data_IF_261058114530
#
_entry.id   IF_261058114530
#
_cell.length_a   1.000
_cell.length_b   1.000
_cell.length_c   1.000
_cell.angle_alpha   90.00
_cell.angle_beta   90.00
_cell.angle_gamma   90.00
#
_symmetry.space_group_name_H-M   'P 1'
#
loop_
_entity.id
_entity.type
_entity.pdbx_description
1 polymer ?
#
# COMPACT_ATOMS: atom_id res chain seq x y z
N UNK A 1 -0.78 -25.34 8.29
CA UNK A 1 -0.04 -24.67 7.23
C UNK A 1 -0.36 -23.27 7.25
N UNK A 2 0.06 -22.30 7.37
CA UNK A 2 -0.63 -21.13 7.20
C UNK A 2 -0.80 -20.39 5.44
N UNK A 3 -1.48 -19.84 5.22
CA UNK A 3 -0.92 -19.60 3.48
C UNK A 3 -0.61 -18.54 3.91
N UNK A 4 -0.22 -17.87 2.47
CA UNK A 4 0.15 -16.94 2.22
C UNK A 4 -0.77 -16.28 0.89
N UNK A 5 -1.06 -14.95 0.52
CA UNK A 5 -1.84 -14.63 -0.89
C UNK A 5 -0.86 -13.60 -0.84
N UNK A 6 -0.71 -13.22 -2.00
CA UNK A 6 0.06 -11.75 -2.74
C UNK A 6 -1.41 -10.79 -3.42
N UNK A 7 -1.38 -9.76 -2.61
CA UNK A 7 -2.03 -9.07 -3.06
C UNK A 7 -1.59 -7.97 -4.33
N UNK A 8 -1.75 -8.48 -5.62
CA UNK A 8 -1.89 -7.76 -6.44
C UNK A 8 -2.50 -6.43 -6.97
N UNK A 9 -2.00 -5.48 -7.85
CA UNK A 9 -3.42 -4.21 -8.21
C UNK A 9 -2.88 -5.01 -9.98
N UNK A 10 -4.40 -5.04 -10.74
CA UNK A 10 -5.00 -5.85 -11.89
C UNK A 10 -5.06 -4.36 -12.67
N UNK A 11 -4.43 -3.44 -13.02
CA UNK A 11 -5.09 -2.29 -13.75
C UNK A 11 -5.88 -2.49 -15.38
N UNK A 12 -6.40 -1.39 -15.45
CA UNK A 12 -6.93 -1.31 -16.93
C UNK A 12 -8.42 -2.14 -16.78
N UNK A 13 -9.04 -3.25 -15.46
CA UNK A 13 -10.61 -3.15 -14.81
C UNK A 13 -11.57 -2.23 -14.89
N UNK A 14 -12.86 -2.20 -15.26
CA UNK A 14 -13.68 -1.24 -15.05
C UNK A 14 -13.11 -0.30 -13.63
N UNK A 15 -12.95 0.60 -13.36
CA UNK A 15 -12.77 1.93 -12.41
C UNK A 15 -11.06 1.15 -11.81
N UNK A 16 -10.32 0.52 -12.38
CA UNK A 16 -9.06 0.31 -12.10
C UNK A 16 -7.94 1.10 -13.21
N UNK A 17 -7.74 2.50 -12.77
CA UNK A 17 -7.27 3.19 -13.76
C UNK A 17 -5.65 2.99 -13.99
N UNK A 18 -4.55 2.78 -14.93
CA UNK A 18 -3.49 2.66 -14.98
C UNK A 18 -2.63 3.65 -14.36
N UNK A 19 -2.83 5.13 -14.82
CA UNK A 19 -2.44 6.17 -14.22
C UNK A 19 -3.09 6.98 -14.02
N UNK A 20 -3.12 7.89 -12.80
CA UNK A 20 -4.01 9.10 -12.64
C UNK A 20 -3.11 9.46 -11.44
N UNK A 21 -3.42 11.07 -11.20
CA UNK A 21 -2.92 12.00 -10.53
C UNK A 21 -3.84 12.01 -9.09
N UNK A 22 -3.36 12.08 -8.00
CA UNK A 22 -4.33 12.12 -6.67
C UNK A 22 -3.77 13.42 -5.83
N UNK A 23 -4.73 14.45 -5.77
CA UNK A 23 -4.29 15.16 -4.94
C UNK A 23 -4.78 15.44 -3.47
N UNK A 24 -3.87 15.43 -2.21
CA UNK A 24 -4.24 15.23 -0.79
C UNK A 24 -4.18 16.53 -0.29
N UNK A 25 -5.26 16.75 0.58
CA UNK A 25 -5.87 17.70 1.26
C UNK A 25 -6.42 17.61 3.07
N UNK A 26 -5.92 17.73 3.44
CA UNK A 26 -3.80 18.53 3.79
C UNK A 26 -3.01 17.49 2.78
N UNK A 27 -1.90 17.80 2.47
CA UNK A 27 -1.33 17.00 2.09
C UNK A 27 -0.52 16.29 3.52
N UNK A 28 -0.26 15.10 2.24
CA UNK A 28 0.65 13.90 3.46
C UNK A 28 1.65 14.20 3.96
N UNK A 29 2.04 13.94 5.58
CA UNK A 29 3.01 13.68 6.25
C UNK A 29 4.24 12.99 5.25
N UNK A 30 5.80 13.32 5.08
CA UNK A 30 6.33 12.63 4.31
C UNK A 30 6.96 11.64 5.11
N UNK A 31 6.95 10.42 4.30
CA UNK A 31 7.45 9.41 4.93
C UNK A 31 7.79 8.14 3.86
N UNK A 32 8.66 6.85 4.26
CA UNK A 32 9.53 6.33 3.42
C UNK A 32 9.01 5.55 3.42
N UNK A 33 7.73 4.91 1.88
CA UNK A 33 7.44 3.69 2.33
C UNK A 33 7.92 2.44 1.07
N UNK A 34 7.79 1.45 1.61
CA UNK A 34 7.95 0.56 2.57
C UNK A 34 9.04 0.19 4.05
N UNK A 35 10.04 1.30 3.95
CA UNK A 35 10.73 1.68 4.48
C UNK A 35 10.72 2.34 5.82
N UNK A 36 9.22 2.96 6.22
CA UNK A 36 8.81 3.60 7.48
C UNK A 36 7.58 3.80 7.04
N UNK A 37 6.79 3.76 8.46
CA UNK A 37 5.65 3.90 8.78
C UNK A 37 5.44 5.82 8.84
N UNK A 38 4.00 6.32 8.87
CA UNK A 38 3.82 7.57 9.33
C UNK A 38 3.45 7.24 10.34
N UNK A 39 4.30 8.30 11.42
CA UNK A 39 3.89 8.62 12.42
C UNK A 39 2.65 9.30 12.96
N UNK A 40 1.70 8.02 13.90
CA UNK A 40 0.25 8.33 13.34
C UNK A 40 -0.31 9.90 14.03
N UNK A 41 0.31 10.02 15.15
CA UNK A 41 0.19 11.49 15.12
C UNK A 41 0.80 12.54 14.47
N UNK A 42 1.37 12.72 13.65
CA UNK A 42 1.44 13.09 12.14
C UNK A 42 0.16 13.26 11.20
N UNK A 43 -0.36 12.28 11.74
CA UNK A 43 -1.98 12.15 10.66
C UNK A 43 -3.34 13.35 10.78
N UNK A 44 -3.50 13.95 10.47
CA UNK A 44 -5.18 14.10 10.78
C UNK A 44 -5.81 13.40 10.68
N UNK A 45 -7.06 13.90 11.14
CA UNK A 45 -8.20 12.68 11.89
C UNK A 45 -8.95 12.76 10.27
N UNK A 46 -8.73 13.51 9.53
CA UNK A 46 -9.58 13.13 7.92
C UNK A 46 -8.86 13.78 7.16
N UNK A 47 -8.93 13.58 5.72
CA UNK A 47 -8.29 13.76 4.70
C UNK A 47 -9.08 14.37 3.57
N UNK A 48 -8.85 14.89 2.66
CA UNK A 48 -9.88 15.20 1.54
C UNK A 48 -9.04 14.35 0.51
N UNK A 49 -9.48 13.99 -1.09
CA UNK A 49 -8.33 13.62 -1.88
C UNK A 49 -9.43 13.56 -3.38
N UNK A 50 -8.63 14.27 -4.18
CA UNK A 50 -8.85 14.76 -5.58
C UNK A 50 -8.22 13.52 -6.77
N UNK A 51 -9.37 13.21 -7.00
CA UNK A 51 -8.44 12.34 -8.38
C UNK A 51 -9.29 12.38 -9.92
N UNK A 52 -8.15 12.68 -10.83
CA UNK A 52 -8.11 13.37 -11.82
C UNK A 52 -8.79 12.40 -12.90
N UNK A 53 -9.20 10.65 -12.46
CA UNK A 53 -9.77 9.81 -12.76
C UNK A 53 -11.07 10.01 -13.09
N UNK A 54 -12.31 9.37 -14.42
CA UNK A 54 -13.42 9.02 -14.57
C UNK A 54 -13.61 8.35 -13.11
N UNK A 55 -13.75 7.38 -13.12
CA UNK A 55 -14.22 6.17 -12.04
C UNK A 55 -12.60 5.57 -10.99
N UNK A 56 -12.90 5.54 -9.90
CA UNK A 56 -12.14 4.43 -8.81
C UNK A 56 -12.75 3.57 -7.98
N UNK A 57 -13.02 2.26 -8.64
CA UNK A 57 -13.66 1.30 -8.10
C UNK A 57 -12.80 -0.13 -7.28
N UNK A 58 -11.51 0.20 -7.28
CA UNK A 58 -10.04 -0.91 -6.79
C UNK A 58 -10.88 -0.89 -5.46
N UNK A 59 -10.19 -1.72 -4.57
CA UNK A 59 -10.60 -2.07 -3.37
C UNK A 59 -8.89 -1.58 -2.76
N UNK A 60 -8.30 -1.21 -3.40
CA UNK A 60 -6.61 -1.35 -3.08
C UNK A 60 -5.77 -0.54 -3.87
N UNK A 61 -5.34 0.40 -4.07
CA UNK A 61 -4.18 1.59 -4.89
C UNK A 61 -2.86 1.62 -3.93
N UNK A 62 -2.18 0.48 -3.90
CA UNK A 62 -0.94 1.00 -2.86
C UNK A 62 0.13 2.29 -3.55
N UNK A 63 0.16 2.64 -4.47
CA UNK A 63 0.85 3.55 -4.96
C UNK A 63 0.20 5.22 -4.48
N UNK A 64 -0.94 4.90 -3.97
CA UNK A 64 -1.99 6.34 -3.65
C UNK A 64 -2.35 6.18 -2.20
N UNK A 65 -1.87 5.19 -1.52
CA UNK A 65 -2.23 4.45 -0.64
C UNK A 65 -3.96 4.87 -0.01
N UNK A 66 -4.32 4.22 -1.27
CA UNK A 66 -6.27 4.09 -0.92
C UNK A 66 -6.17 2.74 -0.73
N UNK A 67 -6.94 2.87 0.13
CA UNK A 67 -7.85 1.67 0.39
C UNK A 67 -9.73 1.81 0.63
N UNK A 68 -10.58 0.59 0.03
CA UNK A 68 -12.21 0.53 0.13
C UNK A 68 -12.29 0.52 1.68
N UNK A 69 -13.57 0.59 2.22
CA UNK A 69 -13.85 -0.04 3.42
C UNK A 69 -13.74 -2.07 3.41
N UNK A 70 -14.25 -2.30 2.19
CA UNK A 70 -14.13 -3.09 2.10
C UNK A 70 -12.89 -4.41 2.27
N UNK A 71 -11.72 -3.81 2.29
CA UNK A 71 -10.49 -4.12 2.48
C UNK A 71 -9.85 -3.56 3.65
N UNK A 72 -10.46 -2.65 4.22
CA UNK A 72 -10.27 -2.67 6.17
C UNK A 72 -10.93 -3.98 6.55
N UNK A 73 -12.08 -4.30 5.94
CA UNK A 73 -12.81 -5.16 6.76
C UNK A 73 -12.08 -6.82 7.06
N UNK A 74 -11.37 -6.61 5.54
CA UNK A 74 -10.79 -8.11 5.27
C UNK A 74 -9.36 -7.88 5.88
N UNK A 75 -8.65 -7.01 6.19
CA UNK A 75 -7.73 -6.75 7.34
C UNK A 75 -8.48 -6.99 8.71
N UNK A 76 -9.06 -6.50 9.26
CA UNK A 76 -9.49 -7.13 10.53
C UNK A 76 -9.93 -8.04 10.77
N UNK A 77 -10.61 -8.43 9.62
CA UNK A 77 -11.22 -9.96 9.71
C UNK A 77 -9.87 -11.42 10.05
N UNK A 78 -9.20 -10.93 8.92
CA UNK A 78 -7.27 -11.42 9.33
C UNK A 78 -6.31 -10.82 10.76
N UNK A 79 -6.91 -10.08 11.20
CA UNK A 79 -6.21 -9.52 12.18
C UNK A 79 -4.59 -8.44 11.60
N UNK A 80 -4.58 -7.66 10.46
CA UNK A 80 -4.01 -7.37 10.32
C UNK A 80 -3.71 -5.88 10.55
N UNK A 81 -2.49 -5.63 10.96
CA UNK A 81 -2.09 -4.04 11.56
C UNK A 81 -1.95 -3.12 10.09
N UNK A 82 -2.67 -2.39 10.90
CA UNK A 82 -2.94 -1.17 9.70
C UNK A 82 -2.97 0.57 10.71
N UNK A 83 -2.33 1.30 9.58
CA UNK A 83 -3.01 2.49 9.85
C UNK A 83 -3.87 3.64 8.86
N UNK A 84 -4.84 3.48 9.63
CA UNK A 84 -5.57 4.80 8.40
C UNK A 84 -6.76 5.50 9.06
N UNK A 85 -7.02 6.54 7.95
CA UNK A 85 -7.80 7.94 8.06
C UNK A 85 -8.66 7.62 7.50
N UNK A 86 -10.03 8.21 7.97
CA UNK A 86 -11.24 8.09 6.45
C UNK A 86 -10.92 9.44 5.43
N UNK A 87 -10.98 9.58 4.33
CA UNK A 87 -11.06 10.31 3.64
C UNK A 87 -12.73 10.71 2.69
N UNK A 88 -12.29 11.63 1.90
CA UNK A 88 -13.56 12.01 1.32
C UNK A 88 -13.06 12.55 -0.15
N UNK A 89 -13.13 11.31 -0.76
CA UNK A 89 -12.24 11.25 -2.02
C UNK A 89 -13.66 11.90 -3.37
N UNK A 90 -13.06 13.14 -4.02
CA UNK A 90 -13.66 13.33 -5.16
C UNK A 90 -12.92 13.00 -6.20
N UNK A 91 -14.27 12.33 -7.51
CA UNK A 91 -13.64 11.87 -8.80
C UNK A 91 -14.63 13.31 -9.66
N UNK A 92 -13.79 13.64 -10.72
CA UNK A 92 -14.20 14.66 -11.28
C UNK A 92 -15.63 15.93 -10.84
N UNK A 93 -15.16 16.50 -9.25
CA UNK A 93 -15.72 16.98 -8.83
C UNK A 93 -17.08 16.36 -8.24
N UNK A 94 -17.30 14.96 -8.07
CA UNK A 94 -18.22 14.42 -7.45
C UNK A 94 -17.71 13.54 -6.08
N UNK A 95 -18.43 13.82 -5.26
CA UNK A 95 -17.98 12.60 -3.91
C UNK A 95 -18.24 11.31 -4.51
N UNK A 96 -17.07 10.03 -4.29
CA UNK A 96 -17.01 8.88 -4.41
C UNK A 96 -18.41 8.03 -3.39
N UNK A 97 -19.33 6.96 -4.01
CA UNK A 97 -19.97 6.74 -3.44
C UNK A 97 -19.70 5.35 -2.49
N UNK A 98 -18.52 5.15 -3.44
CA UNK A 98 -17.91 3.83 -2.11
C UNK A 98 -16.88 5.26 -1.22
N UNK A 99 -16.85 4.25 -0.11
CA UNK A 99 -16.02 4.59 1.40
C UNK A 99 -14.81 4.36 1.11
N UNK A 100 -13.55 5.03 1.31
CA UNK A 100 -12.04 5.14 0.87
C UNK A 100 -11.45 5.69 1.84
N UNK A 101 -10.53 5.25 2.43
CA UNK A 101 -9.37 5.40 3.37
C UNK A 101 -8.06 5.59 3.22
N UNK A 102 -7.00 6.65 3.15
CA UNK A 102 -5.96 6.26 3.86
C UNK A 102 -5.77 5.15 4.40
N UNK A 103 -4.27 4.59 3.95
CA UNK A 103 -4.02 3.28 4.20
C UNK A 103 -2.81 2.37 4.01
N UNK A 104 -2.27 2.59 5.33
CA UNK A 104 -0.67 1.90 5.38
C UNK A 104 -0.70 0.66 6.18
N UNK A 105 0.21 -0.34 5.54
CA UNK A 105 0.24 -1.62 6.60
C UNK A 105 1.12 -1.13 7.60
N UNK A 106 1.27 -1.82 9.01
CA UNK A 106 1.80 -1.20 9.81
C UNK A 106 2.90 -2.22 10.20
N UNK A 107 2.66 -3.95 9.88
CA UNK A 107 3.21 -4.91 9.73
C UNK A 107 4.41 -5.20 8.99
N UNK A 108 5.51 -5.46 9.61
CA UNK A 108 6.63 -6.66 8.58
C UNK A 108 6.74 -7.58 9.42
N UNK A 109 6.63 -8.66 8.50
CA UNK A 109 6.91 -10.13 9.00
C UNK A 109 7.92 -10.06 8.70
N UNK A 110 9.20 -11.08 8.78
CA UNK A 110 10.42 -11.71 7.93
C UNK A 110 9.39 -13.00 7.69
N UNK A 111 8.76 -13.10 6.75
CA UNK A 111 7.81 -14.29 6.00
C UNK A 111 8.87 -14.99 5.24
N UNK A 112 9.89 -14.92 4.82
CA UNK A 112 10.87 -15.63 3.75
C UNK A 112 11.78 -16.65 4.77
N UNK A 113 11.42 -18.06 4.11
CA UNK A 113 12.82 -19.07 4.97
C UNK A 113 13.98 -18.97 3.82
N UNK A 114 14.98 -18.29 4.33
CA UNK A 114 16.28 -17.96 3.50
C UNK A 114 16.91 -19.26 3.22
N UNK A 115 16.71 -19.97 4.01
CA UNK A 115 17.94 -21.52 4.02
C UNK A 115 17.13 -22.68 2.96
N UNK A 116 15.78 -22.28 2.80
CA UNK A 116 14.72 -23.38 2.39
C UNK A 116 14.26 -22.49 0.67
N UNK A 117 14.33 -20.93 0.29
CA UNK A 117 14.38 -20.27 -0.81
C UNK A 117 15.56 -19.99 -2.01
N UNK A 118 15.27 -20.40 -2.92
CA UNK A 118 16.70 -19.46 -3.78
C UNK A 118 16.00 -17.96 -4.37
N UNK A 119 17.20 -17.08 -4.15
CA UNK A 119 16.92 -15.81 -4.39
C UNK A 119 18.36 -14.87 -5.09
N UNK A 120 18.74 -14.08 -5.23
CA UNK A 120 19.66 -13.47 -5.61
C UNK A 120 19.76 -11.72 -5.16
N UNK A 121 20.53 -11.34 -4.09
CA UNK A 121 20.77 -10.28 -3.45
C UNK A 121 21.38 -9.10 -4.93
N UNK A 122 20.67 -8.22 -4.61
CA UNK A 122 21.09 -6.93 -5.23
C UNK A 122 22.64 -6.43 -4.82
N UNK A 123 23.81 -7.01 -5.42
CA UNK A 123 25.14 -5.61 -4.80
C UNK A 123 25.48 -4.86 -5.40
N UNK A 124 24.60 -4.44 -5.90
CA UNK A 124 25.45 -2.57 -6.20
C UNK A 124 24.13 -2.16 -6.17
N UNK A 125 23.01 -1.79 -4.83
CA UNK A 125 22.08 -0.84 -4.57
C UNK A 125 22.73 0.12 -5.36
N UNK A 126 21.98 0.63 -6.37
CA UNK A 126 21.98 2.46 -6.86
C UNK A 126 21.08 3.16 -5.47
N UNK A 127 20.62 2.41 -4.88
CA UNK A 127 19.73 3.18 -3.62
C UNK A 127 20.47 3.43 -2.44
N UNK A 128 20.48 4.70 -1.79
CA UNK A 128 21.44 5.13 -0.85
C UNK A 128 20.89 3.96 0.40
N UNK A 129 22.22 3.70 0.60
CA UNK A 129 22.31 2.46 1.68
C UNK A 129 21.63 3.37 3.09
N UNK A 130 21.41 4.70 3.22
CA UNK A 130 20.87 5.57 4.73
C UNK A 130 19.54 4.98 4.60
N UNK A 131 18.66 4.27 3.79
CA UNK A 131 17.37 4.30 3.28
C UNK A 131 17.02 3.05 3.90
N UNK A 132 17.47 2.24 3.80
CA UNK A 132 16.95 0.40 4.31
C UNK A 132 17.93 -0.04 5.16
N UNK A 133 17.90 -0.33 6.12
CA UNK A 133 18.84 -2.23 6.70
C UNK A 133 18.54 -3.29 6.04
N UNK A 134 17.08 -3.62 5.18
CA UNK A 134 16.66 -4.40 4.77
C UNK A 134 17.69 -5.40 3.12
N UNK A 135 17.98 -6.41 2.74
CA UNK A 135 18.49 -6.51 2.21
C UNK A 135 17.66 -6.27 0.58
N UNK A 136 18.11 -6.32 -0.25
CA UNK A 136 17.43 -5.69 -1.52
C UNK A 136 17.43 -7.31 -2.30
N UNK A 137 16.37 -7.94 -2.49
CA UNK A 137 16.58 -8.57 -3.61
C UNK A 137 16.21 -8.30 -4.72
N UNK A 138 17.18 -8.85 -5.87
CA UNK A 138 17.15 -8.87 -7.29
C UNK A 138 16.48 -9.41 -7.97
N UNK A 139 16.32 -10.86 -7.52
CA UNK A 139 15.39 -11.85 -8.10
C UNK A 139 14.89 -13.39 -6.98
N UNK A 140 13.99 -13.48 -6.84
CA UNK A 140 13.59 -14.24 -5.88
C UNK A 140 12.90 -15.49 -6.72
N UNK A 141 13.66 -16.85 -6.76
CA UNK A 141 13.17 -17.60 -7.68
C UNK A 141 12.46 -19.26 -7.49
N UNK A 142 12.74 -18.99 -5.99
CA UNK A 142 12.15 -19.80 -5.03
C UNK A 142 11.44 -18.82 -3.66
N UNK A 143 10.39 -19.14 -3.69
CA UNK A 143 9.86 -18.50 -2.75
C UNK A 143 9.66 -19.42 -1.34
N UNK A 144 9.78 -19.78 -0.14
CA UNK A 144 9.41 -20.63 0.75
C UNK A 144 9.32 -20.00 2.09
N UNK A 145 8.01 -20.23 2.53
CA UNK A 145 7.39 -18.81 3.51
C UNK A 145 7.11 -19.90 4.90
N UNK A 146 8.08 -19.12 5.94
CA UNK A 146 7.74 -19.64 7.74
C UNK A 146 6.47 -20.04 8.18
#
# INVERSE_FOLDING_TARGET
MREFYAIGYNPGSEGVPYFFDLEWVPDLPTFHYPSGNPIEHSLTSHYRAIADTPKINADWLPDHFLASKKLLEICDHLRCSYISRPIKLNIQGKVSEKEYFFFVASDRINAMDLDMSTFTLDTNPKIDASMSSAPIYERIEKLVVL
#
